data_IF_023118146531
#
_entry.id   IF_023118146531
#
_cell.length_a   1.000
_cell.length_b   1.000
_cell.length_c   1.000
_cell.angle_alpha   90.00
_cell.angle_beta   90.00
_cell.angle_gamma   90.00
#
_symmetry.space_group_name_H-M   'P 1'
#
loop_
_entity.id
_entity.type
_entity.pdbx_description
1 polymer ?
#
# COMPACT_ATOMS: atom_id res chain seq x y z
N UNK A 1 14.36 -7.91 -25.32
CA UNK A 1 12.91 -7.90 -24.91
C UNK A 1 13.36 -7.51 -23.24
N UNK A 2 11.55 -6.74 -22.71
CA UNK A 2 11.78 -6.50 -21.42
C UNK A 2 11.09 -7.60 -20.81
N UNK A 3 11.91 -7.98 -19.20
CA UNK A 3 11.03 -9.12 -18.59
C UNK A 3 10.11 -8.90 -17.74
N UNK A 4 9.67 -7.33 -16.82
CA UNK A 4 9.39 -7.01 -16.17
C UNK A 4 9.52 -5.12 -16.31
N UNK A 5 8.22 -4.67 -15.86
CA UNK A 5 8.36 -3.24 -15.65
C UNK A 5 8.36 -3.24 -13.91
N UNK A 6 9.27 -2.41 -13.12
CA UNK A 6 9.27 -2.52 -12.07
C UNK A 6 9.00 -1.03 -11.60
N UNK A 7 7.91 -0.68 -11.15
CA UNK A 7 7.02 0.37 -10.02
C UNK A 7 7.79 0.68 -8.69
N UNK A 8 8.33 1.71 -8.46
CA UNK A 8 9.04 1.76 -7.46
C UNK A 8 8.35 3.02 -7.28
N UNK A 9 7.72 2.84 -5.97
CA UNK A 9 6.10 3.60 -5.48
C UNK A 9 6.84 4.58 -4.27
N UNK A 10 7.02 5.45 -3.77
CA UNK A 10 7.90 6.17 -2.50
C UNK A 10 6.09 6.70 -1.68
N UNK A 11 6.28 5.54 -0.48
CA UNK A 11 5.39 5.51 0.82
C UNK A 11 6.15 5.76 1.83
N UNK A 12 4.98 5.45 2.84
CA UNK A 12 5.60 5.09 4.53
C UNK A 12 4.41 4.59 4.97
N UNK A 13 4.68 3.59 5.81
CA UNK A 13 3.70 2.89 6.70
C UNK A 13 3.90 3.49 7.76
N UNK A 14 2.60 3.75 8.86
CA UNK A 14 2.22 4.63 9.50
C UNK A 14 1.58 4.18 10.79
N UNK A 15 1.86 3.43 11.75
CA UNK A 15 1.42 2.74 13.20
C UNK A 15 1.50 3.56 13.86
N UNK A 16 -0.42 4.46 14.25
CA UNK A 16 -0.40 5.18 14.35
C UNK A 16 0.38 5.79 15.85
N UNK A 17 0.11 4.63 17.07
CA UNK A 17 0.61 3.67 18.06
C UNK A 17 0.82 2.45 18.46
N UNK A 18 2.20 2.25 18.22
CA UNK A 18 2.80 0.83 18.83
C UNK A 18 3.99 0.83 19.68
N UNK A 19 4.96 1.31 19.35
CA UNK A 19 6.18 1.29 20.46
C UNK A 19 6.58 2.35 20.58
N UNK A 20 6.26 3.57 19.90
CA UNK A 20 6.45 5.42 20.79
C UNK A 20 4.99 5.73 21.61
N UNK A 21 5.63 6.38 22.60
CA UNK A 21 4.00 7.30 22.76
C UNK A 21 3.97 8.14 21.65
N UNK A 22 2.37 8.64 22.00
CA UNK A 22 1.43 9.48 21.03
C UNK A 22 2.40 10.53 20.58
N UNK A 23 2.70 11.17 21.60
CA UNK A 23 4.03 12.55 21.78
C UNK A 23 5.14 11.94 20.61
N UNK A 24 5.84 11.15 21.18
CA UNK A 24 7.07 10.77 20.20
C UNK A 24 6.64 10.50 18.92
N UNK A 25 5.88 9.74 18.23
CA UNK A 25 5.17 9.65 16.71
C UNK A 25 4.85 10.93 16.52
N UNK A 26 4.20 11.97 16.97
CA UNK A 26 3.56 13.12 16.90
C UNK A 26 5.40 13.91 16.00
N UNK A 27 5.87 14.22 16.45
CA UNK A 27 7.35 15.05 16.88
C UNK A 27 7.72 14.16 15.07
N UNK A 28 7.82 12.78 15.31
CA UNK A 28 8.57 12.09 13.75
C UNK A 28 7.27 12.65 12.63
N UNK A 29 6.34 12.21 13.32
CA UNK A 29 4.97 12.93 11.75
C UNK A 29 5.65 14.40 11.46
N UNK A 30 5.57 14.94 12.30
CA UNK A 30 5.81 16.50 11.88
C UNK A 30 7.04 17.12 10.74
N UNK A 31 7.84 16.02 11.01
CA UNK A 31 9.48 16.24 10.92
C UNK A 31 9.37 15.54 9.39
N UNK A 32 8.57 14.40 9.22
CA UNK A 32 8.30 13.68 8.09
C UNK A 32 7.27 13.99 7.03
N UNK A 33 6.48 14.89 7.59
CA UNK A 33 5.45 15.29 6.68
C UNK A 33 6.19 16.83 5.81
N UNK A 34 7.34 16.95 6.65
CA UNK A 34 7.65 18.24 6.37
C UNK A 34 8.59 18.14 5.19
N UNK A 35 9.52 16.78 5.11
CA UNK A 35 10.63 16.39 4.25
C UNK A 35 9.70 15.94 3.11
N UNK A 36 8.61 15.50 3.33
CA UNK A 36 7.77 14.56 2.12
C UNK A 36 6.86 15.94 0.94
N UNK A 37 6.47 17.15 2.00
CA UNK A 37 5.90 18.24 1.27
C UNK A 37 6.82 19.05 0.57
N UNK A 38 7.95 18.98 1.19
CA UNK A 38 8.81 20.08 0.69
C UNK A 38 9.68 19.23 -0.86
N UNK A 39 9.67 18.29 -0.74
CA UNK A 39 10.57 17.15 -1.71
C UNK A 39 9.11 17.14 -2.81
N UNK A 40 8.42 17.39 -2.64
CA UNK A 40 7.22 16.82 -3.59
C UNK A 40 6.85 18.69 -4.58
N UNK A 41 7.23 19.51 -3.45
CA UNK A 41 6.88 21.15 -4.02
C UNK A 41 7.92 21.18 -4.87
N UNK A 42 9.31 21.29 -4.51
CA UNK A 42 10.65 21.75 -5.22
C UNK A 42 11.34 20.49 -6.02
N UNK A 43 10.96 19.55 -6.12
CA UNK A 43 11.59 18.37 -7.33
C UNK A 43 10.34 17.97 -8.24
N UNK A 44 10.65 18.23 -9.69
CA UNK A 44 9.46 18.28 -10.84
C UNK A 44 9.65 16.65 -10.96
N UNK A 45 10.62 15.77 -10.49
CA UNK A 45 10.79 14.14 -11.03
C UNK A 45 10.43 13.49 -9.93
N UNK A 46 10.27 14.05 -8.81
CA UNK A 46 9.54 13.45 -7.55
C UNK A 46 8.10 13.45 -7.59
N UNK A 47 7.53 12.53 -8.47
CA UNK A 47 6.02 13.00 -8.82
C UNK A 47 5.08 12.66 -7.65
N UNK A 48 5.22 11.67 -6.44
CA UNK A 48 4.23 10.63 -6.03
C UNK A 48 4.73 10.45 -4.96
N UNK A 49 3.49 10.40 -3.68
CA UNK A 49 4.00 10.16 -2.56
C UNK A 49 2.65 9.39 -2.14
N UNK A 50 2.72 8.03 -1.27
CA UNK A 50 1.50 7.16 -1.00
C UNK A 50 1.54 7.99 0.32
N UNK A 51 0.51 8.13 0.89
CA UNK A 51 0.37 8.30 2.51
C UNK A 51 -0.43 7.58 2.82
N UNK A 52 0.26 6.15 3.10
CA UNK A 52 0.01 4.94 3.81
C UNK A 52 -1.86 4.76 3.41
N UNK A 53 -2.47 5.76 2.61
CA UNK A 53 -3.94 5.12 2.67
C UNK A 53 -4.74 5.35 3.50
N UNK A 54 -4.39 6.03 4.59
CA UNK A 54 -5.45 6.19 6.31
C UNK A 54 -5.21 7.71 6.21
N UNK A 55 -6.47 8.71 6.62
CA UNK A 55 -6.46 10.19 6.92
C UNK A 55 -6.50 10.08 8.69
N UNK A 56 -6.32 9.15 9.04
CA UNK A 56 -6.12 9.30 10.75
C UNK A 56 -5.21 9.93 11.31
N UNK A 57 -3.97 9.58 10.56
CA UNK A 57 -2.11 10.54 10.44
C UNK A 57 -2.59 12.12 10.05
N UNK A 58 -3.53 12.23 9.27
CA UNK A 58 -3.55 13.45 8.62
C UNK A 58 -4.00 14.62 10.05
N UNK A 59 -5.25 14.02 11.00
CA UNK A 59 -5.32 14.22 12.01
C UNK A 59 -4.43 15.19 13.30
N UNK A 60 -3.97 13.96 13.39
CA UNK A 60 -2.81 14.32 14.64
C UNK A 60 -1.69 15.43 13.81
N UNK A 61 -1.55 15.24 12.64
CA UNK A 61 -0.27 16.40 12.03
C UNK A 61 -1.59 17.73 11.68
N UNK A 62 -2.46 17.75 11.72
CA UNK A 62 -3.30 19.01 11.40
C UNK A 62 -3.56 19.73 13.11
N UNK A 63 -3.52 18.92 13.75
CA UNK A 63 -3.76 19.08 15.36
C UNK A 63 -2.18 20.23 15.62
N UNK A 64 -1.12 19.82 15.00
CA UNK A 64 -0.09 20.63 15.28
C UNK A 64 0.36 21.53 14.28
N UNK A 65 -0.02 20.66 13.05
CA UNK A 65 0.45 22.12 12.02
C UNK A 65 -0.98 22.74 11.16
N UNK A 66 -1.96 23.29 11.96
CA UNK A 66 -3.26 23.49 11.10
C UNK A 66 -2.78 24.44 9.68
N UNK A 67 -1.82 25.43 9.79
CA UNK A 67 -1.61 25.99 8.75
C UNK A 67 -0.94 25.56 7.31
N UNK A 68 -0.78 24.12 7.65
CA UNK A 68 -0.43 23.36 6.53
C UNK A 68 -1.03 22.58 5.61
N UNK A 69 -2.68 22.81 6.26
CA UNK A 69 -3.75 22.06 5.95
C UNK A 69 -3.79 22.59 4.18
N UNK A 70 -3.74 23.58 3.82
CA UNK A 70 -3.85 24.45 2.65
C UNK A 70 -2.74 23.63 1.58
N UNK A 71 -1.75 24.11 2.22
CA UNK A 71 -0.03 23.29 1.38
C UNK A 71 -0.61 22.00 1.14
N UNK A 72 -0.98 21.36 2.09
CA UNK A 72 -1.24 19.53 1.97
C UNK A 72 -2.27 19.34 0.71
N UNK A 73 -3.82 20.27 0.79
CA UNK A 73 -4.24 20.19 -0.30
C UNK A 73 -3.96 20.28 -2.00
N UNK A 74 -3.55 21.70 -1.92
CA UNK A 74 -2.66 21.82 -2.82
C UNK A 74 -1.97 20.42 -3.60
N UNK A 75 -1.19 19.78 -2.70
CA UNK A 75 -0.36 18.66 -3.05
C UNK A 75 -1.35 17.40 -3.75
N UNK A 76 -2.18 17.48 -3.28
CA UNK A 76 -2.99 16.46 -3.09
C UNK A 76 -4.45 16.22 -4.57
N UNK A 77 -4.68 18.02 -4.98
CA UNK A 77 -5.10 18.51 -5.95
C UNK A 77 -4.53 18.10 -7.23
N UNK A 78 -2.67 18.15 -6.94
CA UNK A 78 -1.85 18.24 -8.10
C UNK A 78 -1.67 16.88 -8.22
N UNK A 79 -1.93 15.96 -7.17
CA UNK A 79 -1.96 14.46 -7.85
C UNK A 79 -0.59 13.84 -7.41
N UNK A 80 0.16 15.28 -6.73
CA UNK A 80 1.31 14.67 -5.79
C UNK A 80 1.61 13.82 -4.46
N UNK A 81 0.74 14.05 -3.90
CA UNK A 81 0.84 13.54 -2.23
C UNK A 81 -0.82 12.67 -2.52
N UNK A 82 -0.70 11.15 -2.16
CA UNK A 82 -2.11 10.25 -2.61
C UNK A 82 -2.46 9.75 -1.33
N UNK A 83 -4.05 9.76 -0.86
CA UNK A 83 -4.06 10.05 0.20
C UNK A 83 -5.31 8.85 0.14
N UNK A 84 -5.86 7.99 1.42
CA UNK A 84 -6.99 7.55 1.84
C UNK A 84 -6.59 5.94 1.12
N UNK A 85 -7.91 5.46 0.79
CA UNK A 85 -9.26 5.73 1.20
C UNK A 85 -9.66 5.39 2.63
N UNK A 86 -8.94 5.13 3.62
CA UNK A 86 -9.16 4.56 4.92
C UNK A 86 -9.08 5.64 5.91
N UNK A 87 -9.60 6.07 6.80
CA UNK A 87 -9.96 6.79 8.11
C UNK A 87 -8.07 6.01 9.06
N UNK A 88 -8.59 4.64 8.69
CA UNK A 88 -7.37 3.99 9.49
C UNK A 88 -7.39 2.75 9.20
N UNK A 89 -6.04 1.96 9.42
CA UNK A 89 -5.81 0.89 8.52
C UNK A 89 -6.34 -0.09 9.97
N UNK A 90 -7.25 -1.00 9.35
CA UNK A 90 -8.07 -1.80 10.31
C UNK A 90 -7.47 -3.47 9.95
N UNK A 91 -7.69 -4.44 11.09
CA UNK A 91 -7.87 -5.96 10.81
C UNK A 91 -9.38 -5.95 10.67
N UNK A 92 -9.54 -6.92 9.62
CA UNK A 92 -10.87 -6.48 8.78
C UNK A 92 -11.71 -7.61 9.26
N UNK A 93 -11.23 -8.94 9.90
CA UNK A 93 -11.96 -9.96 10.70
C UNK A 93 -11.42 -9.46 12.62
N UNK A 94 -11.27 -8.45 13.05
CA UNK A 94 -11.27 -8.19 14.57
C UNK A 94 -12.35 -7.16 14.81
N UNK A 95 -12.81 -6.43 13.68
CA UNK A 95 -14.39 -5.40 13.83
C UNK A 95 -15.85 -5.37 13.47
N UNK A 96 -16.20 -5.04 13.66
CA UNK A 96 -17.55 -5.45 13.05
C UNK A 96 -18.05 -5.22 11.82
N UNK A 97 -18.63 -5.55 11.00
CA UNK A 97 -18.67 -5.17 9.39
C UNK A 97 -19.50 -3.58 9.55
N UNK A 98 -20.30 -2.83 10.04
CA UNK A 98 -20.56 -1.71 10.53
C UNK A 98 -19.49 -0.75 10.79
N UNK A 99 -18.11 -1.40 11.97
CA UNK A 99 -16.89 -0.60 11.83
C UNK A 99 -16.01 -0.27 10.44
N UNK A 100 -16.23 -1.34 9.90
CA UNK A 100 -15.28 -0.96 8.71
C UNK A 100 -15.82 -0.34 7.43
N UNK A 101 -17.75 -0.24 7.54
CA UNK A 101 -17.85 0.50 6.72
C UNK A 101 -17.76 2.17 7.26
N UNK A 102 -18.11 2.28 8.65
CA UNK A 102 -17.37 3.41 8.94
C UNK A 102 -16.13 4.05 8.96
N UNK A 103 -15.02 3.38 9.12
CA UNK A 103 -13.98 3.47 8.89
C UNK A 103 -13.48 4.12 7.15
N UNK A 104 -14.11 3.42 6.50
CA UNK A 104 -14.08 3.80 4.95
C UNK A 104 -15.09 5.13 4.76
N UNK A 105 -16.40 5.65 5.60
CA UNK A 105 -17.03 6.69 5.08
C UNK A 105 -16.24 7.80 5.99
N UNK A 106 -15.73 7.45 6.85
CA UNK A 106 -15.13 9.03 7.51
C UNK A 106 -13.79 9.03 6.74
N UNK A 107 -12.79 7.99 6.22
CA UNK A 107 -11.79 8.24 5.17
C UNK A 107 -12.15 8.59 4.23
N UNK A 108 -13.54 8.48 3.35
CA UNK A 108 -13.79 9.17 1.85
C UNK A 108 -13.68 10.70 2.13
N UNK A 109 -14.79 10.67 3.57
CA UNK A 109 -15.31 11.85 3.67
C UNK A 109 -14.18 13.27 3.86
N UNK A 110 -12.83 12.12 4.53
CA UNK A 110 -11.90 13.20 5.01
C UNK A 110 -10.76 13.84 3.47
N UNK A 111 -10.49 12.78 2.88
CA UNK A 111 -10.09 12.41 1.55
C UNK A 111 -10.45 13.46 1.02
N UNK A 112 -12.01 13.44 0.31
CA UNK A 112 -13.02 14.39 -0.43
C UNK A 112 -12.49 15.78 0.12
N UNK A 113 -12.43 16.25 1.43
CA UNK A 113 -12.11 17.50 1.73
C UNK A 113 -10.33 17.85 1.26
N UNK A 114 -9.91 17.12 0.96
CA UNK A 114 -8.37 17.68 0.59
C UNK A 114 -7.86 17.14 -1.05
N UNK A 115 -8.78 16.42 -1.81
CA UNK A 115 -9.10 15.87 -2.95
C UNK A 115 -9.71 14.82 -3.52
N UNK A 116 -9.34 14.28 -4.32
CA UNK A 116 -10.02 12.40 -4.91
C UNK A 116 -9.05 11.32 -4.02
N UNK A 117 -9.27 10.69 -3.88
CA UNK A 117 -9.44 9.69 -3.05
C UNK A 117 -8.37 8.67 -3.81
N UNK A 118 -7.51 7.99 -3.06
CA UNK A 118 -6.61 6.90 -4.09
C UNK A 118 -8.21 5.98 -3.99
N UNK A 119 -8.16 5.30 -4.84
CA UNK A 119 -9.40 4.19 -5.12
C UNK A 119 -8.80 2.81 -5.05
N UNK A 120 -8.15 2.79 -4.04
CA UNK A 120 -7.65 0.56 -3.51
C UNK A 120 -7.77 0.71 -2.37
N UNK A 121 -8.53 -0.19 -2.29
CA UNK A 121 -8.82 -1.12 -0.84
C UNK A 121 -7.91 -1.16 -0.23
N UNK A 122 -6.26 -0.34 0.47
CA UNK A 122 -5.44 -0.96 0.98
C UNK A 122 -4.89 -1.15 2.42
N UNK A 123 -4.89 -2.56 2.18
CA UNK A 123 -4.31 -2.79 3.74
C UNK A 123 -2.99 -3.51 3.61
N UNK A 124 -1.51 -2.77 3.43
CA UNK A 124 -0.74 -3.58 3.48
C UNK A 124 -0.62 -4.18 4.82
N UNK A 125 -0.66 -4.26 6.24
CA UNK A 125 -0.04 -4.62 7.19
C UNK A 125 -1.48 -5.69 8.12
N UNK A 126 -2.84 -5.27 7.37
CA UNK A 126 -3.61 -5.91 8.54
C UNK A 126 -3.54 -7.68 7.84
N UNK A 127 -3.73 -8.29 9.17
CA UNK A 127 -3.58 -9.73 9.12
C UNK A 127 -4.67 -10.74 9.00
N UNK A 128 -5.71 -9.88 8.09
CA UNK A 128 -6.34 -10.94 7.78
C UNK A 128 -7.35 -10.23 6.86
N UNK A 129 -8.05 -10.41 5.78
CA UNK A 129 -8.73 -9.53 4.98
C UNK A 129 -10.17 -11.08 5.16
N UNK A 130 -11.62 -9.89 5.49
CA UNK A 130 -13.04 -10.27 5.10
C UNK A 130 -13.39 -10.87 3.89
N UNK A 131 -13.83 -11.88 3.99
CA UNK A 131 -14.54 -12.24 2.48
C UNK A 131 -15.87 -11.20 1.79
N UNK A 132 -16.04 -9.87 2.96
CA UNK A 132 -16.85 -9.13 2.48
C UNK A 132 -16.68 -8.08 1.72
N UNK A 133 -14.86 -7.69 1.92
CA UNK A 133 -14.63 -6.85 1.56
C UNK A 133 -14.83 -5.99 0.31
N UNK A 134 -14.98 -7.04 -1.19
CA UNK A 134 -15.72 -6.39 -2.32
C UNK A 134 -16.60 -5.70 -2.31
N UNK A 135 -17.65 -6.59 -1.52
CA UNK A 135 -18.70 -6.04 -1.34
C UNK A 135 -19.02 -4.36 -1.21
N UNK A 136 -18.38 -4.65 0.19
CA UNK A 136 -17.98 -2.84 1.00
C UNK A 136 -16.81 -2.04 0.40
N UNK A 137 -15.78 -2.28 -0.70
CA UNK A 137 -15.41 -1.92 -1.45
C UNK A 137 -16.42 -1.34 -2.61
N UNK A 138 -16.93 -2.01 -3.66
CA UNK A 138 -17.89 -0.97 -4.29
C UNK A 138 -19.04 -0.40 -3.75
N UNK A 139 -19.55 -0.68 -2.69
CA UNK A 139 -19.94 0.56 -2.04
C UNK A 139 -19.59 2.01 -1.98
N UNK A 140 -18.61 1.63 -1.60
CA UNK A 140 -17.43 3.09 -1.98
C UNK A 140 -16.73 3.56 -3.05
N UNK A 141 -17.32 2.72 -4.58
CA UNK A 141 -16.92 2.93 -5.96
C UNK A 141 -15.58 2.59 -6.13
N UNK A 142 -15.16 1.55 -5.08
CA UNK A 142 -13.84 1.31 -5.16
C UNK A 142 -13.68 -0.47 -6.49
N UNK A 143 -12.95 -0.55 -7.12
CA UNK A 143 -12.72 -1.17 -7.75
C UNK A 143 -11.73 -2.33 -7.43
N UNK A 144 -10.72 -2.12 -6.35
CA UNK A 144 -9.49 -2.21 -6.36
C UNK A 144 -8.95 -2.48 -5.23
N UNK A 145 -8.39 -3.66 -4.93
CA UNK A 145 -7.99 -3.83 -3.64
C UNK A 145 -6.13 -4.44 -3.56
N UNK A 146 -5.61 -3.79 -2.44
CA UNK A 146 -4.07 -4.13 -2.33
C UNK A 146 -3.54 -4.48 -0.65
N UNK A 147 -3.01 -5.95 -0.58
CA UNK A 147 -2.69 -6.41 0.61
C UNK A 147 -1.81 -7.26 0.92
N UNK A 148 -1.13 -7.07 1.86
CA UNK A 148 0.41 -8.16 1.95
C UNK A 148 -0.28 -9.69 2.35
N UNK A 149 -1.14 -9.83 3.50
CA UNK A 149 -1.17 -11.56 4.35
C UNK A 149 -1.99 -11.54 3.45
N UNK A 150 -1.96 -13.13 4.55
CA UNK A 150 -3.58 -14.23 4.26
C UNK A 150 -4.16 -15.06 2.84
N UNK A 151 -2.93 -14.75 1.51
CA UNK A 151 -3.20 -15.30 0.65
C UNK A 151 -1.82 -16.35 0.44
N UNK A 152 -2.27 -17.54 -0.11
CA UNK A 152 -1.43 -18.96 -0.71
C UNK A 152 -2.29 -19.32 -1.75
N UNK A 153 -1.63 -20.16 -1.88
CA UNK A 153 -2.28 -21.23 -3.34
C UNK A 153 -2.98 -21.85 -3.27
N UNK A 154 -3.51 -21.96 -1.68
CA UNK A 154 -4.44 -23.00 -1.08
C UNK A 154 -6.10 -22.45 -1.35
N UNK A 155 -5.99 -21.02 -2.06
CA UNK A 155 -7.40 -20.61 -2.11
C UNK A 155 -7.58 -20.51 -3.29
N UNK A 156 -6.32 -20.97 -4.04
CA UNK A 156 -7.24 -21.61 -5.67
C UNK A 156 -6.17 -20.93 -6.99
N UNK A 157 -5.56 -20.09 -6.35
CA UNK A 157 -4.39 -19.37 -7.50
C UNK A 157 -2.63 -19.14 -7.20
N UNK A 158 -1.88 -19.28 -7.77
CA UNK A 158 -0.70 -19.20 -7.81
C UNK A 158 -0.15 -17.71 -7.92
N UNK A 159 -0.94 -17.12 -8.11
CA UNK A 159 -0.80 -15.46 -8.83
C UNK A 159 -0.80 -14.50 -7.58
N UNK A 160 0.08 -13.46 -8.14
CA UNK A 160 -0.52 -11.94 -7.46
C UNK A 160 -1.60 -11.19 -7.96
N UNK A 161 -1.83 -11.28 -8.64
CA UNK A 161 -3.02 -10.73 -9.41
C UNK A 161 -4.50 -11.38 -9.32
N UNK A 162 -5.59 -11.44 -9.30
CA UNK A 162 -6.81 -12.00 -9.18
C UNK A 162 -8.36 -11.45 -9.53
N UNK A 163 -9.34 -11.72 -9.51
CA UNK A 163 -10.25 -11.37 -8.81
C UNK A 163 -10.34 -12.01 -7.84
N UNK A 164 -11.00 -10.72 -6.67
CA UNK A 164 -11.51 -11.38 -5.35
C UNK A 164 -13.31 -11.02 -5.48
N UNK A 165 -13.98 -12.24 -5.22
CA UNK A 165 -15.45 -11.89 -4.88
C UNK A 165 -16.13 -12.29 -3.91
N UNK A 166 -17.20 -11.40 -3.84
CA UNK A 166 -17.96 -11.77 -2.37
C UNK A 166 -19.05 -12.91 -2.74
N UNK A 167 -19.91 -13.02 -1.80
CA UNK A 167 -21.03 -13.89 -2.10
C UNK A 167 -21.90 -13.62 -2.77
N UNK A 168 -22.21 -12.21 -2.33
CA UNK A 168 -23.13 -11.20 -3.26
C UNK A 168 -23.01 -11.22 -4.81
N UNK A 169 -21.49 -11.43 -5.73
CA UNK A 169 -21.21 -11.40 -6.71
C UNK A 169 -20.25 -10.17 -6.72
N UNK A 170 -20.70 -8.66 -5.77
CA UNK A 170 -19.19 -8.02 -5.45
C UNK A 170 -18.14 -8.20 -5.98
N UNK A 171 -16.96 -7.49 -6.69
CA UNK A 171 -15.67 -7.91 -7.22
C UNK A 171 -14.88 -7.08 -6.88
N UNK A 172 -13.57 -7.41 -6.90
CA UNK A 172 -12.90 -6.38 -7.21
C UNK A 172 -11.10 -7.10 -7.24
N UNK A 173 -10.32 -6.28 -8.34
CA UNK A 173 -9.19 -6.96 -8.72
C UNK A 173 -8.03 -6.55 -7.33
N UNK A 174 -7.79 -7.73 -7.42
CA UNK A 174 -6.75 -7.87 -6.20
C UNK A 174 -5.10 -7.82 -6.32
N UNK A 175 -4.22 -6.63 -6.03
CA UNK A 175 -3.11 -6.93 -5.91
C UNK A 175 -2.14 -7.69 -4.61
N UNK A 176 -1.70 -8.81 -4.38
CA UNK A 176 -1.11 -9.28 -3.18
C UNK A 176 0.48 -8.32 -3.72
N UNK A 177 0.81 -8.33 -2.19
CA UNK A 177 2.30 -8.16 -1.83
C UNK A 177 3.08 -8.65 -1.28
N UNK A 178 3.71 -9.93 -2.23
CA UNK A 178 4.24 -11.19 -1.55
C UNK A 178 5.33 -11.43 -0.86
N UNK A 179 6.12 -9.98 -0.96
CA UNK A 179 7.17 -9.99 -0.51
C UNK A 179 6.93 -8.51 0.95
N UNK A 180 5.59 -8.32 0.51
CA UNK A 180 5.75 -6.67 1.80
C UNK A 180 5.46 -5.80 1.20
N UNK A 181 5.26 -4.69 1.64
CA UNK A 181 5.21 -3.00 1.78
C UNK A 181 6.62 -2.54 1.52
N UNK A 182 7.73 -3.67 2.48
CA UNK A 182 8.76 -3.05 2.74
C UNK A 182 10.19 -3.00 2.08
N UNK A 183 10.03 -3.84 1.00
CA UNK A 183 10.93 -4.80 0.02
C UNK A 183 11.99 -3.56 -0.80
N UNK A 184 11.42 -2.11 -1.02
CA UNK A 184 12.13 -1.09 -1.49
C UNK A 184 13.00 -0.42 -0.61
N UNK A 185 12.70 -0.56 1.07
CA UNK A 185 13.66 0.18 1.84
C UNK A 185 14.72 0.31 1.83
N UNK A 186 15.32 1.94 1.64
CA UNK A 186 16.85 1.82 1.91
C UNK A 186 17.62 1.25 0.92
N UNK A 187 17.09 1.38 -0.22
CA UNK A 187 17.68 0.78 -1.53
C UNK A 187 19.32 1.01 -1.68
N UNK A 188 20.18 0.36 -1.38
CA UNK A 188 21.74 0.79 -1.44
C UNK A 188 22.40 1.51 -2.87
N UNK A 189 23.14 2.14 -2.83
CA UNK A 189 23.69 2.73 -4.15
C UNK A 189 24.45 1.81 -5.03
N UNK A 190 25.04 1.04 -4.16
CA UNK A 190 26.08 0.14 -4.95
C UNK A 190 26.31 -0.96 -5.28
N UNK A 191 25.95 -1.36 -6.50
CA UNK A 191 25.46 -2.60 -7.51
C UNK A 191 25.50 -4.05 -6.27
N UNK A 192 26.38 -3.87 -5.86
CA UNK A 192 26.76 -5.14 -5.23
C UNK A 192 25.62 -5.60 -3.91
N UNK A 193 25.27 -4.34 -3.35
CA UNK A 193 24.40 -4.31 -2.21
C UNK A 193 22.57 -4.33 -3.08
N UNK A 194 22.48 -3.33 -4.11
CA UNK A 194 21.47 -4.19 -5.11
C UNK A 194 21.26 -5.55 -5.62
N UNK A 195 22.06 -5.60 -6.38
CA UNK A 195 22.38 -6.93 -6.54
C UNK A 195 21.83 -8.63 -5.57
N UNK A 196 22.51 -8.10 -3.98
CA UNK A 196 22.45 -9.54 -3.34
C UNK A 196 20.43 -9.13 -2.41
N UNK A 197 20.25 -8.00 -3.19
CA UNK A 197 18.68 -7.85 -2.59
C UNK A 197 18.16 -8.21 -3.57
N UNK A 198 17.86 -7.28 -4.52
CA UNK A 198 17.10 -7.63 -5.42
C UNK A 198 17.27 -8.99 -6.30
N UNK A 199 18.07 -9.82 -6.45
CA UNK A 199 17.89 -10.80 -7.51
C UNK A 199 17.48 -11.73 -6.44
N UNK A 200 17.39 -11.68 -5.18
CA UNK A 200 16.16 -12.69 -5.02
C UNK A 200 14.57 -12.34 -4.72
N UNK A 201 14.59 -10.74 -4.71
CA UNK A 201 13.17 -10.73 -5.10
C UNK A 201 12.62 -10.65 -6.28
N UNK A 202 13.45 -10.55 -7.20
CA UNK A 202 12.85 -10.64 -8.80
C UNK A 202 12.19 -11.88 -8.95
N UNK A 203 12.94 -13.10 -9.20
CA UNK A 203 12.21 -14.10 -9.30
C UNK A 203 10.77 -14.11 -8.15
N UNK A 204 10.44 -13.64 -7.08
CA UNK A 204 9.69 -14.12 -5.93
C UNK A 204 8.46 -13.59 -6.20
N UNK A 205 8.87 -12.20 -6.83
CA UNK A 205 7.81 -11.00 -7.83
C UNK A 205 7.06 -11.41 -9.21
N UNK A 206 8.13 -12.15 -10.02
CA UNK A 206 7.97 -11.90 -11.50
C UNK A 206 7.50 -13.23 -11.96
N UNK A 207 7.63 -14.22 -11.11
CA UNK A 207 6.97 -16.05 -11.34
C UNK A 207 5.63 -15.39 -11.29
N UNK A 208 4.78 -15.15 -9.72
CA UNK A 208 3.59 -15.60 -9.51
C UNK A 208 2.82 -14.23 -10.50
N UNK A 209 3.12 -12.96 -11.01
CA UNK A 209 3.05 -12.15 -11.86
C UNK A 209 2.61 -12.27 -12.75
N UNK A 210 1.53 -11.53 -13.25
CA UNK A 210 -0.16 -11.97 -14.69
C UNK A 210 0.78 -10.86 -15.44
N UNK A 211 0.70 -9.66 -15.18
CA UNK A 211 0.88 -8.55 -15.90
C UNK A 211 2.83 -8.23 -16.23
N UNK A 212 3.58 -8.79 -15.34
CA UNK A 212 4.82 -8.53 -15.01
C UNK A 212 4.81 -7.09 -15.04
N UNK A 213 3.91 -5.92 -14.27
CA UNK A 213 4.19 -5.17 -13.48
C UNK A 213 4.48 -5.05 -12.08
N UNK A 214 5.64 -5.12 -12.14
CA UNK A 214 6.04 -5.23 -10.27
C UNK A 214 6.62 -4.27 -9.48
N UNK A 215 5.45 -4.47 -8.44
CA UNK A 215 5.47 -3.16 -7.28
C UNK A 215 6.74 -3.32 -6.48
N UNK A 216 7.80 -2.18 -6.05
CA UNK A 216 9.00 -2.24 -5.35
C UNK A 216 8.74 -1.07 -4.75
N UNK A 217 7.83 -1.28 -3.07
CA UNK A 217 7.08 0.00 -2.73
C UNK A 217 8.39 0.36 -2.14
N UNK A 218 8.80 1.81 -1.87
CA UNK A 218 10.09 2.45 -1.36
C UNK A 218 10.07 3.38 -0.25
N UNK A 219 9.69 2.22 1.06
CA UNK A 219 8.91 2.97 2.37
C UNK A 219 9.15 1.81 3.37
N UNK A 220 8.84 2.10 4.33
CA UNK A 220 9.39 1.04 5.80
C UNK A 220 8.21 1.99 6.41
N UNK A 221 7.76 1.45 7.81
CA UNK A 221 7.39 2.27 9.10
C UNK A 221 7.89 3.38 9.22
N UNK A 222 7.78 4.31 9.55
CA UNK A 222 7.81 5.46 9.65
C UNK A 222 9.43 6.08 8.88
N UNK A 223 9.70 5.84 8.04
CA UNK A 223 11.06 5.36 7.32
C UNK A 223 11.32 7.21 6.67
N UNK A 224 11.95 7.65 6.41
CA UNK A 224 11.97 9.19 5.94
C UNK A 224 12.53 8.78 4.63
N UNK A 225 12.14 9.93 3.65
CA UNK A 225 12.18 9.80 2.23
C UNK A 225 13.59 9.10 1.72
N UNK A 226 13.45 8.69 0.94
CA UNK A 226 15.00 8.39 0.43
C UNK A 226 15.47 9.16 -0.37
N UNK A 227 16.42 10.33 0.07
CA UNK A 227 17.09 10.99 -1.11
C UNK A 227 17.70 11.02 -2.30
N UNK A 228 18.37 10.00 -1.91
CA UNK A 228 18.81 9.80 -3.37
C UNK A 228 18.74 8.59 -4.54
N UNK A 229 17.38 8.43 -4.29
CA UNK A 229 16.24 7.49 -5.21
C UNK A 229 16.72 7.23 -6.79
N UNK A 230 17.22 8.73 -7.11
CA UNK A 230 17.32 9.05 -8.51
C UNK A 230 18.72 8.15 -9.03
N UNK A 231 19.86 8.30 -7.72
CA UNK A 231 21.11 7.79 -8.35
C UNK A 231 20.55 6.08 -8.73
N UNK A 232 19.63 5.87 -7.24
CA UNK A 232 19.42 4.08 -7.16
C UNK A 232 19.05 3.89 -8.47
N UNK A 233 17.89 4.95 -8.71
CA UNK A 233 17.08 4.27 -10.34
C UNK A 233 17.95 4.41 -11.39
N UNK A 234 18.80 4.86 -11.72
CA UNK A 234 19.78 5.15 -12.58
C UNK A 234 20.49 3.61 -12.58
N UNK A 235 21.26 3.43 -11.11
CA UNK A 235 22.00 2.30 -11.21
C UNK A 235 21.36 1.20 -11.88
N UNK A 236 19.72 1.13 -11.53
CA UNK A 236 19.00 -0.17 -11.21
C UNK A 236 19.25 -0.20 -12.98
N UNK A 237 18.89 0.62 -13.43
CA UNK A 237 18.81 0.69 -15.00
C UNK A 237 20.19 0.32 -15.63
N UNK A 238 20.97 0.40 -15.17
CA UNK A 238 22.28 0.15 -15.63
C UNK A 238 22.46 -1.50 -15.43
N UNK A 239 22.45 -2.08 -14.07
CA UNK A 239 22.49 -3.32 -13.59
C UNK A 239 21.62 -4.58 -14.26
N UNK A 240 20.37 -4.08 -14.41
CA UNK A 240 19.02 -4.37 -15.19
C UNK A 240 18.52 -4.33 -16.35
N UNK A 241 19.24 -4.04 -17.74
CA UNK A 241 18.78 -3.59 -18.81
C UNK A 241 18.04 -4.32 -19.16
N UNK A 242 17.31 -5.76 -18.76
CA UNK A 242 16.34 -6.22 -19.04
C UNK A 242 15.02 -6.04 -18.68
N UNK A 243 14.67 -4.99 -17.88
CA UNK A 243 14.29 -4.46 -16.76
C UNK A 243 13.51 -3.17 -16.93
N UNK A 244 12.26 -2.69 -16.88
CA UNK A 244 12.30 -0.79 -17.22
C UNK A 244 12.15 -0.86 -15.32
N UNK A 245 12.63 0.52 -15.12
CA UNK A 245 12.03 1.19 -13.59
C UNK A 245 11.63 2.40 -13.89
N UNK A 246 10.28 2.41 -13.43
CA UNK A 246 9.79 3.54 -12.92
C UNK A 246 9.61 4.13 -11.90
N UNK A 247 9.38 5.86 -11.57
CA UNK A 247 8.66 5.98 -10.25
C UNK A 247 7.04 6.25 -11.06
N UNK A 248 6.39 5.65 -9.80
CA UNK A 248 5.11 5.87 -10.08
C UNK A 248 4.21 5.56 -8.71
N UNK A 249 2.67 5.33 -9.16
CA UNK A 249 1.63 5.12 -7.87
C UNK A 249 1.21 3.89 -7.92
N UNK A 250 0.56 3.61 -6.88
CA UNK A 250 0.08 2.23 -6.94
C UNK A 250 -1.34 1.97 -7.56
N UNK A 251 -2.10 2.93 -8.65
CA UNK A 251 -2.96 2.99 -9.48
C UNK A 251 -2.42 3.00 -10.71
N UNK A 252 -1.58 3.00 -10.80
CA UNK A 252 -0.69 2.68 -12.52
C UNK A 252 -0.06 1.20 -12.84
N UNK A 253 -0.22 0.62 -11.95
CA UNK A 253 -0.31 -1.30 -11.68
C UNK A 253 -2.00 -1.64 -11.95
N UNK A 254 -2.84 -1.34 -11.06
CA UNK A 254 -4.11 -1.47 -11.67
C UNK A 254 -4.73 -1.47 -12.61
N UNK A 255 -4.19 -0.45 -14.13
CA UNK A 255 -4.28 0.12 -15.15
C UNK A 255 -4.26 -1.24 -16.03
N UNK A 256 -3.18 -1.81 -15.28
CA UNK A 256 -2.58 -3.19 -16.48
C UNK A 256 -3.34 -4.41 -16.08
N UNK A 257 -3.63 -4.59 -14.97
CA UNK A 257 -4.19 -5.74 -14.34
C UNK A 257 -5.93 -5.56 -14.84
N UNK A 258 -6.29 -4.33 -15.19
CA UNK A 258 -7.59 -4.08 -16.26
C UNK A 258 -7.63 -4.18 -17.45
N UNK A 259 -6.54 -4.16 -18.24
CA UNK A 259 -6.04 -4.66 -19.32
C UNK A 259 -6.15 -6.25 -19.31
N UNK A 260 -5.84 -6.86 -18.15
CA UNK A 260 -5.54 -8.34 -18.26
C UNK A 260 -6.65 -8.99 -17.84
N UNK A 261 -8.09 -8.18 -17.33
CA UNK A 261 -9.00 -9.09 -16.52
C UNK A 261 -9.21 -10.15 -16.89
N UNK A 262 -9.48 -10.87 -17.90
CA UNK A 262 -10.26 -12.31 -18.28
C UNK A 262 -9.00 -13.27 -18.48
N UNK A 263 -7.52 -12.64 -18.17
CA UNK A 263 -6.57 -13.93 -17.87
C UNK A 263 -6.61 -13.62 -16.28
N UNK A 264 -7.30 -13.32 -15.32
CA UNK A 264 -7.56 -13.53 -13.64
C UNK A 264 -7.92 -14.70 -12.95
N UNK A 265 -7.46 -15.14 -12.36
CA UNK A 265 -8.28 -16.36 -11.75
C UNK A 265 -9.46 -15.49 -11.14
N UNK A 266 -10.39 -16.15 -10.38
CA UNK A 266 -11.68 -15.38 -9.83
C UNK A 266 -11.69 -16.26 -8.11
N UNK A 267 -11.02 -15.44 -6.98
CA UNK A 267 -10.72 -16.39 -6.09
C UNK A 267 -12.60 -15.83 -5.21
N UNK A 268 -12.72 -16.37 -3.80
CA UNK A 268 -13.83 -16.16 -3.06
C UNK A 268 -13.19 -16.61 -1.96
N UNK A 269 -13.68 -15.91 -0.59
CA UNK A 269 -13.69 -16.40 0.87
C UNK A 269 -13.05 -15.01 1.37
N UNK A 270 -12.10 -15.51 2.48
CA UNK A 270 -11.33 -14.86 3.36
C UNK A 270 -9.61 -15.19 3.11
N UNK A 271 -9.03 -14.39 3.27
CA UNK A 271 -7.50 -14.73 3.47
C UNK A 271 -7.15 -14.15 4.89
N UNK A 272 -6.25 -15.40 5.32
CA UNK A 272 -5.93 -15.80 6.39
C UNK A 272 -4.91 -17.05 6.57
N UNK A 273 -4.55 -17.25 5.65
CA UNK A 273 -3.53 -18.36 5.41
C UNK A 273 -1.60 -17.47 5.96
N UNK A 274 -1.59 -18.53 7.15
CA UNK A 274 -0.07 -17.93 7.75
C UNK A 274 1.35 -18.71 6.71
N UNK A 275 1.03 -19.37 5.64
CA UNK A 275 1.70 -19.86 5.00
C UNK A 275 3.15 -19.05 4.30
N UNK A 276 3.01 -18.05 4.03
CA UNK A 276 4.14 -17.26 3.07
C UNK A 276 4.53 -16.30 4.56
N UNK A 277 3.45 -15.32 5.20
CA UNK A 277 4.23 -14.48 6.36
C UNK A 277 3.11 -15.02 7.42
N UNK A 278 3.08 -14.22 8.61
CA UNK A 278 2.69 -14.25 9.69
C UNK A 278 1.23 -13.89 9.51
N UNK A 279 0.04 -14.60 9.82
CA UNK A 279 -0.86 -14.05 10.08
C UNK A 279 -1.14 -14.47 11.77
N UNK A 280 -1.44 -12.36 12.70
CA UNK A 280 -1.53 -12.73 14.22
C UNK A 280 -2.07 -13.26 14.65
N UNK A 281 -2.62 -14.07 14.27
CA UNK A 281 -4.32 -15.16 14.60
C UNK A 281 -4.37 -15.03 15.75
N UNK A 282 -3.52 -15.12 16.90
CA UNK A 282 -3.32 -14.95 18.27
C UNK A 282 -4.04 -13.77 18.90
N UNK A 283 -3.70 -12.64 18.55
CA UNK A 283 -4.38 -11.30 18.70
C UNK A 283 -6.10 -11.40 19.51
N UNK A 284 -6.90 -12.71 18.46
CA UNK A 284 -8.22 -12.93 18.69
C UNK A 284 -8.31 -13.07 19.78
N UNK A 285 -7.51 -14.05 20.80
CA UNK A 285 -7.94 -14.60 21.96
C UNK A 285 -7.71 -13.78 23.35
N UNK A 286 -7.79 -12.18 23.28
CA UNK A 286 -8.05 -11.27 24.60
C UNK A 286 -9.15 -11.12 24.74
N UNK A 287 -10.18 -11.10 24.05
CA UNK A 287 -11.34 -11.10 24.36
C UNK A 287 -12.13 -12.33 25.11
N UNK A 288 -12.82 -12.33 26.47
CA UNK A 288 -13.76 -13.15 27.30
C UNK A 288 -13.25 -15.22 27.34
N UNK A 289 -12.13 -15.00 28.43
CA UNK A 289 -12.43 -15.95 29.48
C UNK A 289 -12.84 -15.30 30.89
N UNK A 290 -14.02 -14.86 31.30
CA UNK A 290 -15.26 -14.72 32.09
C UNK A 290 -15.76 -16.38 32.16
N UNK A 291 -15.30 -16.82 33.26
CA UNK A 291 -15.88 -18.02 34.17
C UNK A 291 -17.36 -18.02 34.28
#
# INVERSE_FOLDING_TARGET
MTTSRVHITPHMHWDREWYFTTEESRILLVNNMEEIMQRLENDPEYKYYVLDGQTAVLEDYFAIKPENKQRLKALVEAGKLIVGPWYSQTDTMQVSGESIVRNMLYGMRDCLALGEPMKIGYLPDSFSMSSQLPMIYNGFDIDTAMFWRGCSERHGTDKTEFLWQSNDGSEVMAQVLPLGYAIGKYLPQDEEGLRARLDKYFPVLEKPSVTKDILLPNGHDQMPIQKDIFEVMDKLREIYPDREFVMSRFEEVFDRIREERDNLDTIKGEFNDGKYMRVHRTILRLAWTSN
#
